data_IF_163338126989
#
_entry.id   IF_163338126989
#
_cell.length_a   1.000
_cell.length_b   1.000
_cell.length_c   1.000
_cell.angle_alpha   90.00
_cell.angle_beta   90.00
_cell.angle_gamma   90.00
#
_symmetry.space_group_name_H-M   'P 1'
#
loop_
_entity.id
_entity.type
_entity.pdbx_description
1 polymer ?
#
# COMPACT_ATOMS: atom_id res chain seq x y z
N UNK A 1 6.57 22.69 -24.83
CA UNK A 1 7.27 23.75 -24.08
C UNK A 1 9.05 22.45 -24.72
N UNK A 2 9.01 21.87 -24.21
CA UNK A 2 10.27 20.92 -24.52
C UNK A 2 10.42 19.94 -26.04
N UNK A 3 8.92 20.27 -26.58
CA UNK A 3 9.52 19.10 -27.68
C UNK A 3 9.39 18.09 -27.21
N UNK A 4 9.54 16.97 -26.42
CA UNK A 4 9.51 15.57 -25.98
C UNK A 4 8.48 15.55 -25.82
N UNK A 5 7.63 14.14 -26.56
CA UNK A 5 6.65 13.54 -25.43
C UNK A 5 6.86 12.81 -24.29
N UNK A 6 6.16 12.80 -23.30
CA UNK A 6 6.13 12.55 -22.05
C UNK A 6 5.86 11.19 -22.32
N UNK A 7 6.61 10.23 -21.36
CA UNK A 7 6.82 8.86 -21.74
C UNK A 7 5.57 7.96 -21.31
N UNK A 8 4.31 8.83 -20.29
CA UNK A 8 3.41 8.30 -20.24
C UNK A 8 2.20 9.30 -20.55
N UNK A 9 2.58 10.03 -21.54
CA UNK A 9 1.37 10.90 -22.58
C UNK A 9 0.64 11.53 -21.51
N UNK A 10 -0.84 11.38 -21.58
CA UNK A 10 -1.03 12.71 -20.89
C UNK A 10 -1.96 11.91 -19.63
N UNK A 11 -1.02 10.41 -19.05
CA UNK A 11 -2.18 10.19 -17.67
C UNK A 11 -1.33 10.95 -16.58
N UNK A 12 -2.72 11.09 -15.74
CA UNK A 12 -2.57 11.74 -15.15
C UNK A 12 -2.71 11.18 -13.72
N UNK A 13 -2.29 11.26 -12.74
CA UNK A 13 -2.89 10.60 -11.00
C UNK A 13 -3.85 9.57 -11.20
N UNK A 14 -3.10 8.44 -12.27
CA UNK A 14 -4.06 7.31 -11.83
C UNK A 14 -2.36 6.60 -12.19
N UNK A 15 -3.02 4.89 -11.41
CA UNK A 15 -2.06 3.91 -11.95
C UNK A 15 -2.58 3.27 -13.24
N UNK A 16 -0.58 3.26 -14.07
CA UNK A 16 -1.01 3.00 -15.25
C UNK A 16 -1.23 1.39 -15.28
N UNK A 17 -0.72 0.83 -14.63
CA UNK A 17 -1.07 -0.66 -14.61
C UNK A 17 -2.33 -1.11 -13.98
N UNK A 18 -3.39 -0.23 -13.53
CA UNK A 18 -4.67 -0.51 -13.45
C UNK A 18 -5.17 -0.66 -14.41
N UNK A 19 -4.77 0.67 -15.45
CA UNK A 19 -5.60 0.41 -16.90
C UNK A 19 -5.12 -0.98 -17.48
N UNK A 20 -3.87 -0.84 -17.75
CA UNK A 20 -3.78 -2.20 -18.38
C UNK A 20 -4.46 -3.97 -17.46
N UNK A 21 -4.59 -3.83 -16.40
CA UNK A 21 -5.21 -4.86 -15.50
C UNK A 21 -6.95 -4.78 -16.02
N UNK A 22 -7.39 -3.45 -16.70
CA UNK A 22 -8.78 -3.34 -16.18
C UNK A 22 -9.07 -4.47 -17.91
N UNK A 23 -7.97 -4.05 -19.08
CA UNK A 23 -8.19 -4.21 -20.26
C UNK A 23 -7.30 -5.69 -20.53
N UNK A 24 -6.74 -6.59 -19.66
CA UNK A 24 -6.74 -7.72 -19.78
C UNK A 24 -7.60 -8.66 -18.84
N UNK A 25 -8.37 -8.03 -18.13
CA UNK A 25 -9.37 -8.69 -17.75
C UNK A 25 -10.71 -8.90 -18.49
N UNK A 26 -10.84 -7.57 -19.38
CA UNK A 26 -11.56 -7.81 -20.24
C UNK A 26 -11.33 -8.45 -21.44
N UNK A 27 -10.22 -9.15 -21.61
CA UNK A 27 -9.70 -10.40 -22.12
C UNK A 27 -9.26 -9.89 -23.59
N UNK A 28 -8.56 -8.36 -23.37
CA UNK A 28 -7.67 -7.87 -24.03
C UNK A 28 -6.30 -8.67 -24.68
N UNK A 29 -6.09 -8.06 -25.99
CA UNK A 29 -4.59 -8.81 -26.49
C UNK A 29 -3.59 -7.22 -26.14
N UNK A 30 -2.39 -7.58 -25.76
CA UNK A 30 -1.32 -7.05 -25.58
C UNK A 30 -0.81 -5.84 -26.70
N UNK A 31 -1.03 -6.09 -27.75
CA UNK A 31 -1.20 -5.54 -28.91
C UNK A 31 -2.42 -4.32 -28.82
N UNK A 32 -3.72 -5.01 -28.63
CA UNK A 32 -4.80 -3.96 -28.60
C UNK A 32 -4.35 -2.91 -27.85
N UNK A 33 -4.11 -3.17 -26.54
CA UNK A 33 -3.91 -2.43 -25.52
C UNK A 33 -2.61 -1.28 -25.76
N UNK A 34 -1.41 -1.26 -26.14
CA UNK A 34 -0.67 -0.92 -26.96
C UNK A 34 -0.91 0.35 -27.72
N UNK A 35 -1.58 -0.23 -28.85
CA UNK A 35 -2.52 0.85 -29.45
C UNK A 35 -3.16 1.52 -29.06
N UNK A 36 -4.33 0.88 -28.52
CA UNK A 36 -4.93 2.02 -27.72
C UNK A 36 -4.15 2.50 -26.23
N UNK A 37 -3.35 2.52 -25.49
CA UNK A 37 -2.83 3.29 -25.09
C UNK A 37 -2.00 4.72 -26.21
N UNK A 38 -1.57 4.12 -26.61
CA UNK A 38 -0.91 5.46 -27.44
C UNK A 38 -2.04 6.44 -28.40
N UNK A 39 -3.30 5.65 -28.79
CA UNK A 39 -4.70 6.04 -29.44
C UNK A 39 -5.24 7.50 -28.12
N UNK A 40 -5.29 6.57 -27.47
CA UNK A 40 -6.18 7.17 -26.19
C UNK A 40 -5.59 8.58 -25.25
N UNK A 41 -4.44 8.31 -24.73
CA UNK A 41 -3.58 8.68 -23.68
C UNK A 41 -2.32 8.79 -24.41
N UNK A 42 -1.66 8.91 -25.69
CA UNK A 42 -0.19 9.01 -26.25
C UNK A 42 0.77 8.53 -25.33
N UNK A 43 0.72 7.11 -24.54
CA UNK A 43 1.76 6.38 -23.84
C UNK A 43 2.88 5.89 -24.79
N UNK A 44 3.90 6.27 -24.66
CA UNK A 44 4.63 5.57 -25.39
C UNK A 44 4.71 3.76 -25.83
N UNK A 45 5.08 3.27 -26.34
CA UNK A 45 5.23 1.67 -26.34
C UNK A 45 6.06 1.86 -25.15
N UNK A 46 7.06 1.15 -25.10
CA UNK A 46 7.42 1.17 -23.77
C UNK A 46 7.09 0.57 -22.52
N UNK A 47 6.34 2.28 -22.54
CA UNK A 47 5.78 2.65 -20.99
C UNK A 47 4.89 1.41 -21.60
N UNK A 48 3.85 1.23 -22.38
CA UNK A 48 2.38 0.42 -22.41
C UNK A 48 2.97 -0.71 -22.41
N UNK A 49 4.15 -1.42 -23.03
CA UNK A 49 4.41 -2.82 -23.05
C UNK A 49 4.69 -2.78 -21.21
N UNK A 50 5.36 -2.50 -20.51
CA UNK A 50 6.07 -2.10 -19.57
C UNK A 50 4.60 -2.57 -18.05
N UNK A 51 3.51 -1.68 -18.76
CA UNK A 51 2.32 -1.65 -18.05
C UNK A 51 1.53 -2.88 -18.11
N UNK A 52 1.60 -3.62 -19.46
CA UNK A 52 0.74 -4.71 -19.71
C UNK A 52 2.25 -6.01 -18.76
N UNK A 53 3.26 -5.87 -18.70
CA UNK A 53 3.71 -6.99 -18.65
C UNK A 53 3.65 -7.04 -17.04
N UNK A 54 3.60 -5.78 -16.26
CA UNK A 54 3.45 -5.60 -14.76
C UNK A 54 2.05 -6.30 -14.04
N UNK A 55 0.73 -5.71 -14.99
CA UNK A 55 -0.83 -6.37 -14.96
C UNK A 55 -0.67 -7.86 -15.20
N UNK A 56 0.45 -8.69 -16.46
CA UNK A 56 0.54 -10.03 -16.18
C UNK A 56 0.74 -10.87 -15.00
N UNK A 57 1.94 -10.09 -14.44
CA UNK A 57 2.61 -10.50 -13.19
C UNK A 57 1.80 -10.36 -11.95
N UNK A 58 0.76 -8.78 -11.69
CA UNK A 58 -0.23 -9.19 -10.82
C UNK A 58 -1.03 -9.77 -10.74
N UNK A 59 -1.62 -10.17 -11.64
CA UNK A 59 -2.92 -11.32 -11.79
C UNK A 59 -2.17 -12.15 -11.36
N UNK A 60 -1.05 -12.65 -11.73
CA UNK A 60 -1.17 -14.19 -11.25
C UNK A 60 -0.92 -13.89 -9.57
N UNK A 61 -0.51 -12.89 -9.11
CA UNK A 61 -0.42 -13.03 -7.65
C UNK A 61 -1.36 -12.74 -6.81
N UNK A 62 -2.53 -12.05 -7.63
CA UNK A 62 -3.89 -11.88 -6.96
C UNK A 62 -4.76 -12.94 -7.06
N UNK A 63 -4.26 -13.80 -8.36
CA UNK A 63 -5.22 -15.14 -8.57
C UNK A 63 -4.69 -16.42 -7.15
N UNK A 64 -3.48 -16.18 -6.36
CA UNK A 64 -3.42 -16.37 -4.93
C UNK A 64 -4.03 -16.00 -3.72
N UNK A 65 -4.39 -14.46 -4.20
CA UNK A 65 -5.81 -13.98 -2.47
C UNK A 65 -6.44 -14.20 -3.34
N UNK A 66 -7.69 -14.80 -2.31
CA UNK A 66 -9.04 -14.42 -1.75
C UNK A 66 -9.41 -13.08 -1.94
N UNK A 67 -9.13 -12.12 -2.79
CA UNK A 67 -9.77 -10.83 -2.89
C UNK A 67 -11.48 -10.62 -3.27
N UNK A 68 -12.35 -11.87 -3.30
CA UNK A 68 -13.65 -11.49 -3.36
C UNK A 68 -14.20 -11.99 -2.03
N UNK A 69 -13.46 -12.82 -0.97
CA UNK A 69 -13.83 -13.06 0.77
C UNK A 69 -12.76 -12.65 1.61
N UNK A 70 -12.04 -12.22 1.18
CA UNK A 70 -10.82 -11.91 2.02
C UNK A 70 -10.47 -10.36 1.82
N UNK A 71 -9.80 -9.89 2.69
CA UNK A 71 -9.43 -8.49 2.82
C UNK A 71 -8.10 -8.40 3.11
N UNK A 72 -7.27 -6.86 2.99
CA UNK A 72 -6.11 -6.43 3.79
C UNK A 72 -6.56 -5.71 4.28
N UNK A 73 -5.31 -5.69 5.89
CA UNK A 73 -5.48 -4.80 6.97
C UNK A 73 -4.43 -3.91 6.88
N UNK A 74 -4.51 -2.80 6.41
CA UNK A 74 -3.88 -1.64 6.41
C UNK A 74 -3.80 -0.59 7.85
N UNK A 75 -2.48 -0.47 8.62
CA UNK A 75 -2.34 -0.05 9.81
C UNK A 75 -1.73 1.01 9.89
N UNK A 76 -2.08 2.12 9.62
CA UNK A 76 -1.28 3.70 9.64
C UNK A 76 -0.47 4.49 10.65
N UNK A 77 0.85 4.68 10.83
CA UNK A 77 1.49 5.19 12.10
C UNK A 77 1.71 6.19 11.35
N UNK A 78 1.05 7.37 11.85
CA UNK A 78 1.28 9.13 11.08
C UNK A 78 2.50 9.90 11.98
N UNK A 79 3.34 8.98 12.22
CA UNK A 79 4.46 9.84 12.69
C UNK A 79 5.79 9.77 11.92
N UNK A 80 6.69 10.49 11.80
CA UNK A 80 7.56 10.45 11.28
C UNK A 80 9.12 10.89 12.11
N UNK A 81 10.77 10.79 11.90
CA UNK A 81 10.85 11.61 12.93
C UNK A 81 11.46 13.17 12.56
N UNK A 82 11.33 13.28 11.00
CA UNK A 82 11.27 14.59 10.66
C UNK A 82 10.30 14.62 9.06
N UNK A 83 9.73 15.45 8.79
CA UNK A 83 8.90 15.67 7.53
C UNK A 83 9.69 15.81 6.42
N UNK A 84 9.91 14.85 5.49
CA UNK A 84 10.69 15.06 4.22
C UNK A 84 9.99 16.42 3.03
N UNK A 85 11.16 17.21 2.55
CA UNK A 85 10.84 18.45 1.54
C UNK A 85 10.03 17.70 0.68
N UNK A 86 10.09 16.67 0.36
CA UNK A 86 8.87 15.90 -0.51
C UNK A 86 8.31 15.32 -0.65
N UNK A 87 7.64 14.80 0.85
CA UNK A 87 6.61 14.04 1.05
C UNK A 87 4.92 14.88 1.17
N UNK A 88 4.25 14.20 0.26
CA UNK A 88 2.82 14.43 0.76
C UNK A 88 1.85 14.03 1.49
N UNK A 89 2.62 12.85 2.20
CA UNK A 89 1.89 12.29 3.40
C UNK A 89 1.36 13.25 4.65
N UNK A 90 0.13 12.91 4.81
CA UNK A 90 -0.12 13.29 6.50
C UNK A 90 0.56 12.76 7.33
N UNK A 91 1.56 12.96 7.54
CA UNK A 91 2.38 12.89 8.68
C UNK A 91 3.13 14.22 9.32
N UNK A 92 3.49 13.54 10.76
CA UNK A 92 3.64 14.62 12.10
C UNK A 92 5.06 14.52 11.89
N UNK A 93 5.53 15.40 12.49
CA UNK A 93 6.95 15.04 13.19
C UNK A 93 6.62 14.97 14.53
N UNK A 94 7.86 13.44 14.93
CA UNK A 94 7.38 13.17 16.58
C UNK A 94 7.71 13.84 17.55
N UNK A 95 8.93 15.26 17.21
CA UNK A 95 9.25 16.38 18.32
C UNK A 95 7.69 17.12 18.46
N UNK A 96 6.38 17.25 17.97
CA UNK A 96 5.49 17.75 18.00
C UNK A 96 4.20 16.82 18.37
N UNK A 97 4.83 15.70 18.81
CA UNK A 97 3.49 14.62 19.33
C UNK A 97 3.37 13.48 19.93
N UNK A 98 5.19 13.15 20.41
CA UNK A 98 5.82 12.69 21.04
C UNK A 98 4.79 12.39 22.73
N UNK A 99 3.99 13.31 22.82
CA UNK A 99 2.88 12.82 23.98
C UNK A 99 2.04 12.20 24.00
N UNK A 100 1.50 11.82 22.27
CA UNK A 100 0.12 11.45 22.13
C UNK A 100 0.03 10.59 21.46
N UNK A 101 1.33 9.97 21.41
CA UNK A 101 1.87 8.69 20.35
C UNK A 101 1.53 7.75 21.34
N UNK A 102 1.34 7.36 22.59
CA UNK A 102 0.56 6.29 23.53
C UNK A 102 -1.00 6.40 23.49
N UNK A 103 -1.45 7.54 23.33
CA UNK A 103 -2.66 7.18 23.22
C UNK A 103 -3.63 7.11 21.67
N UNK A 104 -2.55 7.83 20.69
CA UNK A 104 -2.73 6.89 19.33
C UNK A 104 -2.57 5.43 19.22
N UNK A 105 -1.99 4.60 19.88
CA UNK A 105 -1.69 3.40 19.56
C UNK A 105 -2.67 2.93 20.54
N UNK A 106 -2.84 3.22 21.46
CA UNK A 106 -4.14 2.64 22.34
C UNK A 106 -5.30 2.93 21.85
N UNK A 107 -6.01 3.73 20.91
CA UNK A 107 -6.90 3.84 20.18
C UNK A 107 -7.11 3.04 18.52
N UNK A 108 -5.72 3.22 18.11
CA UNK A 108 -5.70 1.99 17.08
C UNK A 108 -5.74 0.60 17.59
N UNK A 109 -5.46 0.47 18.47
CA UNK A 109 -5.51 -0.80 19.55
C UNK A 109 -7.36 -1.61 19.62
N UNK A 110 -7.98 -0.67 19.83
CA UNK A 110 -9.04 -0.53 19.92
C UNK A 110 -10.06 -0.44 18.42
N UNK A 111 -9.94 0.23 17.61
CA UNK A 111 -10.00 0.21 16.05
C UNK A 111 -9.72 -1.33 15.57
N UNK A 112 -8.49 -1.45 15.51
CA UNK A 112 -8.16 -2.96 15.23
C UNK A 112 -9.40 -4.14 16.27
N UNK A 113 -9.51 -4.12 17.45
CA UNK A 113 -10.79 -4.69 18.26
C UNK A 113 -12.06 -4.75 17.43
N UNK A 114 -12.05 -3.48 17.21
CA UNK A 114 -13.33 -3.55 16.40
C UNK A 114 -13.54 -3.76 14.44
N UNK A 115 -12.77 -3.57 14.16
CA UNK A 115 -12.41 -4.64 12.91
C UNK A 115 -12.30 -5.87 12.62
N UNK A 116 -11.86 -6.46 13.75
CA UNK A 116 -11.44 -7.91 13.93
C UNK A 116 -12.88 -8.36 14.23
N UNK A 117 -13.53 -7.89 15.15
CA UNK A 117 -15.13 -8.38 15.53
C UNK A 117 -15.94 -8.30 14.22
N UNK A 118 -15.83 -7.66 13.37
CA UNK A 118 -16.44 -7.32 12.24
C UNK A 118 -16.49 -8.21 10.94
N UNK A 119 -14.97 -8.42 10.98
CA UNK A 119 -14.46 -9.57 9.71
C UNK A 119 -14.13 -10.59 10.14
N UNK A 120 -14.87 -11.53 11.13
CA UNK A 120 -14.40 -12.48 12.33
C UNK A 120 -14.81 -13.66 10.58
N UNK A 121 -15.55 -13.30 9.84
CA UNK A 121 -16.25 -14.54 8.96
C UNK A 121 -15.33 -14.14 7.51
N UNK A 122 -14.10 -13.15 7.41
CA UNK A 122 -13.52 -13.24 6.36
C UNK A 122 -11.91 -13.76 6.73
N UNK A 123 -11.65 -13.76 5.22
CA UNK A 123 -10.24 -14.29 5.41
C UNK A 123 -8.97 -13.06 5.00
N UNK A 124 -7.89 -12.90 6.15
CA UNK A 124 -7.04 -11.37 6.42
C UNK A 124 -6.17 -12.27 5.78
N UNK A 125 -5.88 -11.51 4.46
CA UNK A 125 -4.88 -12.11 3.48
C UNK A 125 -3.65 -11.44 3.78
N UNK A 126 -3.51 -10.08 3.79
CA UNK A 126 -2.27 -9.34 3.95
C UNK A 126 -2.34 -8.38 5.27
N UNK A 127 -1.40 -8.17 5.93
CA UNK A 127 -0.88 -6.85 7.01
C UNK A 127 -0.49 -5.79 6.53
N UNK A 128 -0.22 -4.73 6.31
CA UNK A 128 0.96 -4.09 5.96
C UNK A 128 0.62 -2.38 7.35
N UNK A 129 2.09 -1.98 7.61
CA UNK A 129 2.01 -1.36 8.95
C UNK A 129 2.75 -0.48 7.87
N UNK A 130 2.35 0.76 8.16
CA UNK A 130 3.43 1.64 6.86
C UNK A 130 2.71 3.47 7.52
N UNK A 131 2.63 4.20 6.18
CA UNK A 131 2.32 5.59 6.64
C UNK A 131 2.91 6.45 6.73
N UNK A 132 3.15 7.21 7.80
CA UNK A 132 4.31 7.85 8.09
C UNK A 132 5.80 7.09 8.23
N UNK A 133 6.20 6.34 8.99
CA UNK A 133 7.51 5.56 9.61
C UNK A 133 6.56 4.89 10.39
N UNK A 134 6.65 4.11 10.64
CA UNK A 134 6.19 3.01 11.66
C UNK A 134 7.34 2.80 12.71
N UNK A 135 8.51 2.07 12.82
CA UNK A 135 9.83 2.65 13.15
C UNK A 135 9.77 3.95 13.74
N UNK A 136 9.22 4.97 14.07
CA UNK A 136 9.17 6.06 15.08
C UNK A 136 8.30 5.59 16.41
N UNK A 137 7.82 4.33 16.02
CA UNK A 137 7.20 3.84 17.39
C UNK A 137 8.43 2.92 18.15
N UNK A 138 8.55 3.35 19.83
CA UNK A 138 9.51 2.32 20.22
C UNK A 138 8.75 0.84 20.44
N UNK A 139 10.24 0.04 20.22
CA UNK A 139 10.37 -1.41 20.57
C UNK A 139 8.62 -1.46 21.93
N UNK A 140 8.58 -1.28 22.89
CA UNK A 140 7.43 -1.33 23.90
C UNK A 140 6.06 -1.04 23.18
N UNK A 141 5.87 -0.09 22.02
CA UNK A 141 4.72 0.50 21.34
C UNK A 141 4.85 -0.25 20.53
N UNK A 142 5.63 -0.77 19.14
CA UNK A 142 5.66 -2.26 18.58
C UNK A 142 5.08 -3.23 18.94
N UNK A 143 5.80 -4.02 19.74
CA UNK A 143 5.57 -4.66 20.47
C UNK A 143 3.90 -5.06 20.66
N UNK A 144 3.83 -4.13 21.92
CA UNK A 144 2.20 -4.03 22.21
C UNK A 144 1.14 -3.87 21.07
N UNK A 145 1.53 -2.96 19.25
CA UNK A 145 0.59 -2.81 18.35
C UNK A 145 0.32 -4.62 17.53
N UNK A 146 1.87 -4.82 17.63
CA UNK A 146 1.59 -6.02 16.53
C UNK A 146 1.33 -7.73 17.52
N UNK A 147 1.38 -7.32 19.13
CA UNK A 147 1.00 -8.35 20.11
C UNK A 147 -0.60 -8.19 19.93
N UNK A 148 -1.03 -7.23 20.45
CA UNK A 148 -3.04 -6.83 19.36
C UNK A 148 -3.32 -7.38 18.28
N UNK A 149 -2.46 -7.45 17.23
CA UNK A 149 -2.73 -7.73 16.13
C UNK A 149 -3.04 -8.97 16.32
N UNK A 150 -2.08 -10.15 16.91
CA UNK A 150 -2.01 -11.29 16.42
C UNK A 150 -3.08 -11.58 17.29
N UNK A 151 -3.21 -11.30 18.93
CA UNK A 151 -4.34 -11.35 19.59
C UNK A 151 -5.65 -11.99 19.19
N UNK A 152 -6.03 -10.31 17.81
CA UNK A 152 -7.15 -10.16 17.68
C UNK A 152 -7.54 -10.86 15.73
N UNK A 153 -6.50 -10.92 15.20
CA UNK A 153 -6.10 -11.80 13.94
C UNK A 153 -5.66 -13.03 13.60
N UNK A 154 -6.70 -13.38 13.34
CA UNK A 154 -5.75 -14.70 12.69
C UNK A 154 -5.00 -14.96 11.55
N UNK A 155 -4.01 -15.69 11.86
CA UNK A 155 -2.89 -15.98 10.74
C UNK A 155 -3.20 -17.46 9.68
N UNK A 156 -3.92 -17.32 9.86
CA UNK A 156 -4.30 -18.84 8.46
C UNK A 156 -4.28 -18.84 7.29
N UNK A 157 -4.79 -17.77 6.70
CA UNK A 157 -5.51 -16.96 5.45
C UNK A 157 -4.09 -16.10 5.24
N UNK A 158 -3.14 -15.88 6.10
CA UNK A 158 -2.12 -14.59 5.56
C UNK A 158 -0.94 -15.30 5.12
N UNK A 159 -0.79 -14.05 3.98
CA UNK A 159 0.03 -14.55 2.93
C UNK A 159 1.34 -13.42 3.23
N UNK A 160 0.81 -12.49 3.80
CA UNK A 160 1.80 -11.30 3.30
C UNK A 160 1.61 -10.31 4.74
N UNK A 161 3.07 -10.20 5.70
CA UNK A 161 2.90 -8.85 6.97
C UNK A 161 3.64 -8.13 6.93
N UNK A 162 3.84 -6.98 5.90
CA UNK A 162 4.82 -6.12 5.83
C UNK A 162 4.94 -4.73 6.95
N UNK A 163 5.76 -4.54 7.63
CA UNK A 163 5.97 -2.94 8.11
C UNK A 163 7.43 -2.23 7.57
N UNK A 164 6.89 -0.88 7.58
CA UNK A 164 7.39 -0.30 6.70
C UNK A 164 8.74 0.44 8.01
N UNK A 165 9.71 0.35 7.53
CA UNK A 165 11.66 0.53 8.32
C UNK A 165 11.79 1.50 7.07
N UNK A 166 11.60 2.41 6.44
CA UNK A 166 12.61 3.09 5.36
C UNK A 166 13.12 4.09 6.24
N UNK A 167 13.64 4.72 7.52
CA UNK A 167 14.37 5.67 8.00
C UNK A 167 15.42 5.06 8.42
N UNK A 168 16.44 5.52 8.47
CA UNK A 168 17.49 4.85 9.39
C UNK A 168 17.89 5.43 10.54
N UNK A 169 17.03 6.63 10.79
CA UNK A 169 16.95 7.37 12.23
C UNK A 169 16.25 7.03 12.86
N UNK A 170 15.00 6.18 12.81
CA UNK A 170 13.95 5.78 13.26
C UNK A 170 14.39 4.11 14.30
N UNK A 171 15.64 3.47 13.75
CA UNK A 171 16.21 2.31 14.18
C UNK A 171 17.28 2.24 15.13
N UNK A 172 16.85 1.89 16.07
CA UNK A 172 18.42 1.63 16.86
C UNK A 172 19.00 0.30 16.82
N UNK A 173 20.18 -0.09 17.14
CA UNK A 173 20.64 -0.91 17.36
C UNK A 173 20.25 -1.99 18.88
#
# INVERSE_FOLDING_TARGET
>A
ITGEPLAWGVLTGVRPTKLAMQKLEAGWKKEDYIRWAWESARVRKEKAVLAWEIAERERKILEELDYEEGYSLYVGIPFCPSVCSYCSFSSGPLDRWKEKVDVYVDTLCKELEFIAERSKNKKLNTIYIGGGTPTTLTAEQLERLMGWIDEKFSREHLLEYTVEAGRPDSITE
#
